data_IF_246243032844
#
_entry.id   IF_246243032844
#
_cell.length_a   1.000
_cell.length_b   1.000
_cell.length_c   1.000
_cell.angle_alpha   90.00
_cell.angle_beta   90.00
_cell.angle_gamma   90.00
#
_symmetry.space_group_name_H-M   'P 1'
#
loop_
_entity.id
_entity.type
_entity.pdbx_description
1 polymer ?
#
# COMPACT_ATOMS: atom_id res chain seq x y z
N UNK A 1 2.05 -18.68 2.78
CA UNK A 1 3.42 -18.68 2.50
C UNK A 1 3.98 -17.31 2.19
N UNK A 2 3.12 -16.03 2.72
CA UNK A 2 4.26 -14.87 2.40
C UNK A 2 5.39 -14.92 3.71
N UNK A 3 6.27 -14.87 3.24
CA UNK A 3 7.65 -15.53 3.64
C UNK A 3 7.71 -14.37 5.24
N UNK A 4 7.97 -12.77 4.68
CA UNK A 4 7.63 -12.28 5.99
C UNK A 4 6.40 -12.41 6.69
N UNK A 5 5.36 -12.34 6.71
CA UNK A 5 4.02 -12.68 7.09
C UNK A 5 4.79 -14.06 8.21
N UNK A 6 4.63 -15.73 7.30
CA UNK A 6 5.68 -16.55 8.02
C UNK A 6 6.72 -16.27 8.90
N UNK A 7 7.79 -15.62 8.99
CA UNK A 7 8.83 -14.83 9.78
C UNK A 7 8.50 -14.17 11.14
N UNK A 8 7.69 -13.40 10.83
CA UNK A 8 6.89 -12.58 11.67
C UNK A 8 6.32 -13.20 12.78
N UNK A 9 5.55 -14.12 12.33
CA UNK A 9 4.62 -15.35 13.44
C UNK A 9 5.22 -15.56 14.27
N UNK A 10 6.52 -16.11 13.90
CA UNK A 10 7.51 -16.60 15.04
C UNK A 10 7.98 -15.90 16.21
N UNK A 11 8.52 -14.22 15.79
CA UNK A 11 9.04 -13.95 16.57
C UNK A 11 8.12 -12.36 16.91
N UNK A 12 6.82 -12.41 17.14
CA UNK A 12 5.83 -11.69 17.71
C UNK A 12 6.15 -10.22 17.05
N UNK A 13 5.96 -9.79 15.69
CA UNK A 13 6.68 -8.77 15.12
C UNK A 13 5.65 -8.02 15.36
N UNK A 14 5.98 -6.43 15.35
CA UNK A 14 4.96 -5.06 15.91
C UNK A 14 3.82 -5.25 14.86
N UNK A 15 4.47 -5.50 13.45
CA UNK A 15 3.55 -5.58 12.25
C UNK A 15 2.61 -6.53 12.15
N UNK A 16 2.76 -7.42 12.53
CA UNK A 16 1.37 -8.55 12.78
C UNK A 16 0.75 -8.40 13.55
N UNK A 17 1.12 -7.45 14.76
CA UNK A 17 -0.43 -7.66 15.56
C UNK A 17 -1.10 -5.92 15.35
N UNK A 18 0.13 -4.90 14.73
CA UNK A 18 -1.05 -3.73 13.68
C UNK A 18 -1.47 -4.55 12.72
N UNK A 19 -1.57 -5.24 11.46
CA UNK A 19 -2.15 -6.20 10.60
C UNK A 19 -3.11 -6.76 11.08
N UNK A 20 -3.44 -7.38 12.66
CA UNK A 20 -4.80 -7.70 13.16
C UNK A 20 -5.31 -6.77 13.12
N UNK A 21 -5.03 -5.34 13.52
CA UNK A 21 -5.40 -4.19 14.69
C UNK A 21 -6.21 -3.53 13.19
N UNK A 22 -5.41 -3.66 12.12
CA UNK A 22 -6.36 -2.42 11.12
C UNK A 22 -7.50 -3.63 9.94
N UNK A 23 -6.95 -5.09 10.14
CA UNK A 23 -8.03 -6.30 9.55
C UNK A 23 -9.38 -5.94 10.53
N UNK A 24 -9.11 -5.45 11.89
CA UNK A 24 -10.46 -5.59 13.11
C UNK A 24 -10.87 -4.23 12.69
N UNK A 25 -10.56 -3.45 12.28
CA UNK A 25 -10.77 -1.99 12.09
C UNK A 25 -11.61 -2.09 10.67
N UNK A 26 -10.89 -2.54 9.28
CA UNK A 26 -11.34 -2.80 8.09
C UNK A 26 -12.63 -3.24 8.10
N UNK A 27 -12.94 -4.57 9.02
CA UNK A 27 -13.95 -5.49 9.18
C UNK A 27 -15.35 -4.79 9.83
N UNK A 28 -15.02 -3.72 10.76
CA UNK A 28 -16.38 -2.48 11.27
C UNK A 28 -16.31 -2.05 10.19
N UNK A 29 -15.59 -1.20 9.22
CA UNK A 29 -15.51 -0.50 8.65
C UNK A 29 -16.65 -1.02 7.36
N UNK A 30 -16.46 -2.20 6.71
CA UNK A 30 -17.54 -3.43 5.70
C UNK A 30 -18.66 -3.23 6.46
N UNK A 31 -18.71 -3.22 7.76
CA UNK A 31 -20.06 -3.81 8.64
C UNK A 31 -20.77 -2.51 8.39
N UNK A 32 -20.50 -1.29 8.49
CA UNK A 32 -21.12 -0.24 8.22
C UNK A 32 -21.43 -0.14 7.05
N UNK A 33 -20.54 0.13 5.76
CA UNK A 33 -20.91 0.12 4.59
C UNK A 33 -22.02 -0.64 4.14
N UNK A 34 -22.64 -1.55 4.81
CA UNK A 34 -23.28 -2.62 5.12
C UNK A 34 -24.55 -2.61 5.51
N UNK A 35 -24.27 -1.48 6.60
CA UNK A 35 -25.39 -1.16 7.59
C UNK A 35 -25.18 0.11 8.21
N UNK A 36 -25.46 1.49 7.73
CA UNK A 36 -24.70 2.45 7.92
C UNK A 36 -25.85 3.27 9.77
N UNK A 37 -26.83 2.48 10.11
CA UNK A 37 -27.19 2.85 11.00
C UNK A 37 -26.96 2.73 12.54
N UNK A 38 -25.51 1.77 11.97
CA UNK A 38 -24.62 1.56 13.87
C UNK A 38 -23.57 2.31 13.87
N UNK A 39 -23.79 3.18 15.13
CA UNK A 39 -22.93 4.51 15.85
C UNK A 39 -21.85 3.08 16.01
N UNK A 40 -21.73 1.44 16.60
CA UNK A 40 -21.01 0.75 16.83
C UNK A 40 -20.04 0.87 16.18
N UNK A 41 -20.21 0.59 15.12
CA UNK A 41 -19.44 -0.05 14.19
C UNK A 41 -18.37 1.19 13.48
N UNK A 42 -18.72 2.76 13.29
CA UNK A 42 -18.08 3.65 13.63
C UNK A 42 -17.02 3.93 14.67
N UNK A 43 -17.39 4.02 16.07
CA UNK A 43 -16.72 4.16 16.54
C UNK A 43 -15.35 2.77 16.82
N UNK A 44 -16.12 1.64 16.56
CA UNK A 44 -15.04 0.00 16.88
C UNK A 44 -13.42 0.65 15.72
N UNK A 45 -14.47 0.60 14.48
CA UNK A 45 -13.28 1.09 13.58
C UNK A 45 -12.32 2.39 13.89
N UNK A 46 -12.73 3.57 14.92
CA UNK A 46 -11.61 4.76 14.99
C UNK A 46 -11.02 3.62 16.03
N UNK A 47 -11.44 3.03 17.05
CA UNK A 47 -10.65 2.21 18.51
C UNK A 47 -9.75 1.40 18.21
N UNK A 48 -9.64 0.36 16.95
CA UNK A 48 -9.51 -0.88 16.88
C UNK A 48 -7.86 0.16 15.35
N UNK A 49 -8.46 1.06 14.68
CA UNK A 49 -7.80 2.23 13.97
C UNK A 49 -6.48 2.30 14.87
N UNK A 50 -7.06 3.32 16.28
CA UNK A 50 -6.10 3.96 16.65
C UNK A 50 -4.98 2.82 17.73
N UNK A 51 -5.52 1.85 18.27
CA UNK A 51 -4.69 0.62 19.12
C UNK A 51 -4.00 0.15 17.74
N UNK A 52 -4.07 0.37 15.95
CA UNK A 52 -3.01 0.10 15.35
C UNK A 52 -1.78 0.92 15.08
N UNK A 53 -2.44 2.23 14.79
CA UNK A 53 -1.28 3.32 15.15
C UNK A 53 -0.63 3.93 16.14
N UNK A 54 -0.78 2.85 17.48
CA UNK A 54 0.00 2.58 19.03
C UNK A 54 1.01 1.59 18.52
N UNK A 55 0.90 0.73 17.39
CA UNK A 55 1.83 -0.54 17.73
C UNK A 55 2.90 0.37 16.23
N UNK A 56 1.93 0.97 15.51
CA UNK A 56 2.88 0.63 13.77
C UNK A 56 2.30 2.46 13.84
N UNK A 57 3.24 3.77 13.81
CA UNK A 57 2.86 5.08 13.73
C UNK A 57 1.99 4.91 12.32
N UNK A 58 3.06 4.69 11.46
CA UNK A 58 2.46 5.13 9.89
C UNK A 58 1.37 4.33 9.39
N UNK A 59 0.67 3.86 10.36
CA UNK A 59 -0.94 3.52 9.54
C UNK A 59 -2.02 3.79 9.91
N UNK A 60 -1.75 5.03 11.20
CA UNK A 60 -2.71 6.40 11.25
C UNK A 60 -3.12 7.15 10.19
N UNK A 61 -2.44 6.91 8.99
CA UNK A 61 -2.61 7.59 7.73
C UNK A 61 -3.64 7.25 6.82
N UNK A 62 -3.98 6.05 7.45
CA UNK A 62 -5.61 5.69 7.18
C UNK A 62 -6.54 6.04 8.08
N UNK A 63 -7.00 6.74 8.79
CA UNK A 63 -7.91 7.73 9.08
C UNK A 63 -7.95 8.62 8.61
N UNK A 64 -7.20 8.86 6.65
CA UNK A 64 -7.62 9.70 6.08
C UNK A 64 -8.82 9.06 5.33
N UNK A 65 -8.41 7.91 5.26
CA UNK A 65 -9.49 7.39 4.08
C UNK A 65 -10.95 7.34 4.55
N UNK A 66 -10.67 6.63 6.17
CA UNK A 66 -12.10 6.35 6.87
C UNK A 66 -12.38 7.29 7.38
N UNK A 67 -11.98 8.65 7.60
CA UNK A 67 -12.44 9.70 7.84
C UNK A 67 -13.20 10.35 5.97
N UNK A 68 -12.75 10.56 5.64
CA UNK A 68 -13.15 11.13 3.77
C UNK A 68 -14.49 10.04 4.10
N UNK A 69 -14.43 8.96 3.71
CA UNK A 69 -15.67 8.14 3.78
C UNK A 69 -16.64 8.16 4.71
N UNK A 70 -16.55 8.21 6.35
CA UNK A 70 -17.54 8.85 6.92
C UNK A 70 -18.08 9.92 6.70
N UNK A 71 -17.09 10.99 6.48
CA UNK A 71 -17.68 12.33 5.85
C UNK A 71 -18.59 12.71 5.28
N UNK A 72 -18.07 11.64 3.90
CA UNK A 72 -19.10 11.96 2.53
C UNK A 72 -20.38 11.35 2.71
N UNK A 73 -20.78 10.00 3.50
CA UNK A 73 -21.69 9.37 3.68
C UNK A 73 -22.46 9.88 5.32
N UNK A 74 -22.27 10.57 6.17
CA UNK A 74 -22.98 10.69 7.01
C UNK A 74 -23.10 12.17 7.10
N UNK A 75 -21.46 12.88 6.28
CA UNK A 75 -22.21 14.60 6.56
C UNK A 75 -21.71 15.38 7.79
N UNK A 76 -22.59 15.67 8.12
CA UNK A 76 -22.56 16.91 9.42
C UNK A 76 -23.55 16.31 10.64
N UNK A 77 -24.15 14.58 10.75
CA UNK A 77 -24.37 14.36 11.59
C UNK A 77 -23.88 14.35 13.09
N UNK A 78 -24.62 14.26 14.02
CA UNK A 78 -24.08 13.42 15.04
C UNK A 78 -22.83 12.50 15.67
N UNK A 79 -23.56 11.46 14.62
CA UNK A 79 -22.72 10.18 14.22
C UNK A 79 -21.25 10.70 14.47
N UNK A 80 -21.18 11.91 13.13
CA UNK A 80 -19.66 12.22 12.56
C UNK A 80 -19.07 12.82 13.94
N UNK A 81 -19.57 13.74 14.50
CA UNK A 81 -19.08 14.53 15.85
C UNK A 81 -18.49 13.49 16.75
N UNK A 82 -19.32 12.17 17.13
CA UNK A 82 -18.80 11.17 17.93
C UNK A 82 -17.68 10.82 17.58
N UNK A 83 -17.76 10.46 16.44
CA UNK A 83 -16.68 9.39 15.37
C UNK A 83 -15.03 10.60 15.50
N UNK A 84 -15.66 12.13 15.85
CA UNK A 84 -14.17 13.48 15.53
C UNK A 84 -13.68 12.78 17.13
N UNK A 85 -14.78 13.20 18.26
CA UNK A 85 -14.64 13.17 19.26
C UNK A 85 -13.34 12.35 20.10
N UNK A 86 -14.01 11.14 19.43
CA UNK A 86 -13.52 9.67 19.83
C UNK A 86 -11.87 9.82 19.28
N UNK A 87 -11.67 10.11 18.06
CA UNK A 87 -10.28 10.05 17.60
C UNK A 87 -9.74 11.06 18.21
N UNK A 88 -10.12 12.14 18.39
CA UNK A 88 -9.00 13.54 19.48
C UNK A 88 -8.46 12.94 20.48
N UNK A 89 -9.94 12.67 21.61
CA UNK A 89 -9.39 11.74 22.52
C UNK A 89 -8.11 10.42 22.71
N UNK A 90 -8.67 9.70 21.85
CA UNK A 90 -7.84 8.91 21.10
C UNK A 90 -6.11 9.41 20.45
N UNK A 91 -6.05 10.04 19.69
CA UNK A 91 -4.49 11.06 19.76
C UNK A 91 -4.32 11.52 20.60
N UNK A 92 -4.94 11.75 21.41
CA UNK A 92 -4.09 12.53 22.73
C UNK A 92 -3.01 12.38 23.58
N UNK A 93 -3.17 10.98 23.54
CA UNK A 93 -1.52 10.54 24.10
C UNK A 93 -0.09 10.63 23.51
N UNK A 94 -0.64 10.14 22.25
CA UNK A 94 0.40 10.75 20.66
C UNK A 94 0.72 12.10 21.04
N UNK A 95 -0.39 12.57 20.61
CA UNK A 95 0.16 14.46 20.28
C UNK A 95 0.80 14.84 22.13
N UNK A 96 0.48 14.45 22.94
CA UNK A 96 1.25 14.97 23.96
C UNK A 96 3.07 14.25 24.13
N UNK A 97 3.07 13.06 23.77
CA UNK A 97 4.17 12.75 23.13
C UNK A 97 5.03 13.24 21.98
N UNK A 98 4.37 13.65 20.73
CA UNK A 98 5.32 14.04 19.62
C UNK A 98 5.08 16.03 20.47
N UNK A 99 4.22 16.62 20.71
CA UNK A 99 4.72 17.76 20.87
C UNK A 99 4.80 18.65 22.18
N UNK A 100 4.58 17.51 23.53
CA UNK A 100 5.13 18.69 24.69
C UNK A 100 6.44 17.38 25.66
N UNK A 101 6.49 16.08 25.22
CA UNK A 101 7.54 15.97 25.26
C UNK A 101 8.95 15.61 24.41
N UNK A 102 8.78 16.33 23.09
CA UNK A 102 9.35 16.48 22.17
C UNK A 102 9.95 15.39 21.77
N UNK A 103 9.66 14.39 21.99
CA UNK A 103 9.74 12.79 20.75
C UNK A 103 9.61 12.89 19.19
N UNK A 104 9.86 14.03 18.94
CA UNK A 104 9.91 14.45 17.21
C UNK A 104 11.17 13.82 16.66
N UNK A 105 12.14 13.51 16.76
CA UNK A 105 13.76 13.10 16.27
C UNK A 105 12.94 12.44 15.05
N UNK A 106 12.58 11.72 15.10
CA UNK A 106 12.57 10.73 14.15
C UNK A 106 11.46 11.16 12.51
N UNK A 107 10.52 12.07 13.07
CA UNK A 107 10.34 13.32 11.94
C UNK A 107 11.06 13.91 11.43
N UNK A 108 12.14 15.11 12.08
CA UNK A 108 12.67 15.73 11.79
C UNK A 108 14.18 15.02 11.37
N UNK A 109 14.75 14.09 11.35
CA UNK A 109 15.78 13.34 11.04
C UNK A 109 15.86 12.05 10.17
N UNK A 110 14.47 11.72 9.66
CA UNK A 110 14.38 10.63 8.99
C UNK A 110 13.03 10.73 7.86
N UNK A 111 12.35 12.07 7.46
CA UNK A 111 11.37 11.97 6.49
C UNK A 111 12.06 12.56 5.67
N UNK A 112 11.49 12.17 4.61
CA UNK A 112 12.28 11.97 2.88
C UNK A 112 13.28 12.28 3.30
N UNK A 113 14.14 11.20 3.61
CA UNK A 113 15.74 10.86 3.66
C UNK A 113 15.64 10.86 1.75
N UNK A 114 14.92 10.25 0.94
CA UNK A 114 15.24 9.50 -0.05
C UNK A 114 14.42 10.45 -0.99
N UNK A 115 14.97 11.29 -2.50
CA UNK A 115 13.97 12.26 -3.39
C UNK A 115 12.35 11.35 -3.73
N UNK A 116 11.90 12.31 -4.50
CA UNK A 116 10.80 12.17 -4.67
C UNK A 116 10.76 10.82 -5.73
N UNK A 117 11.71 10.96 -6.93
CA UNK A 117 11.79 9.90 -7.82
C UNK A 117 12.29 8.51 -7.13
N UNK A 118 13.61 8.59 -6.49
CA UNK A 118 13.29 7.16 -5.88
C UNK A 118 12.73 6.60 -4.77
N UNK A 119 11.65 7.45 -4.01
CA UNK A 119 10.67 6.99 -3.52
C UNK A 119 10.00 6.36 -4.18
N UNK A 120 9.00 7.06 -4.92
CA UNK A 120 8.14 6.77 -5.86
C UNK A 120 8.35 5.20 -6.99
N UNK A 121 9.30 5.43 -7.25
CA UNK A 121 10.23 4.00 -8.38
C UNK A 121 10.16 2.72 -7.41
N UNK A 122 10.37 2.87 -6.20
CA UNK A 122 10.31 1.68 -5.00
C UNK A 122 9.29 1.43 -5.05
N UNK A 123 8.56 2.24 -4.39
CA UNK A 123 7.13 1.99 -3.96
C UNK A 123 6.30 1.29 -4.98
N UNK A 124 6.27 1.87 -5.96
CA UNK A 124 5.48 1.92 -7.06
C UNK A 124 5.85 0.61 -7.94
N UNK A 125 6.94 0.05 -7.72
CA UNK A 125 7.54 -1.72 -8.04
C UNK A 125 7.14 -2.46 -7.00
N UNK A 126 7.09 -2.47 -5.96
CA UNK A 126 6.67 -3.34 -4.61
C UNK A 126 5.21 -3.53 -4.64
N UNK A 127 4.01 -2.34 -5.02
CA UNK A 127 2.87 -2.34 -4.96
C UNK A 127 2.66 -3.05 -6.01
N UNK A 128 3.20 -2.66 -7.73
CA UNK A 128 2.81 -3.91 -8.46
C UNK A 128 3.32 -5.00 -8.73
N UNK A 129 4.21 -5.56 -7.79
CA UNK A 129 4.65 -6.86 -7.63
C UNK A 129 3.47 -7.35 -6.73
N UNK A 130 2.81 -6.89 -5.71
CA UNK A 130 1.29 -7.60 -4.98
C UNK A 130 0.65 -7.51 -5.63
N UNK A 131 -0.12 -6.46 -6.52
CA UNK A 131 -0.91 -6.58 -7.28
C UNK A 131 -0.57 -7.55 -8.03
N UNK A 132 0.18 -7.86 -8.91
CA UNK A 132 0.26 -8.65 -10.01
C UNK A 132 -0.17 -9.69 -10.12
N UNK A 133 -1.02 -10.60 -9.35
CA UNK A 133 -1.39 -12.01 -9.24
C UNK A 133 -3.00 -11.96 -9.57
N UNK A 134 -3.11 -11.17 -8.65
CA UNK A 134 -4.90 -10.52 -9.35
C UNK A 134 -4.99 -9.92 -10.63
N UNK A 135 -4.20 -9.08 -11.03
CA UNK A 135 -3.92 -8.88 -12.69
C UNK A 135 -3.73 -9.23 -14.03
N UNK A 136 -2.92 -10.42 -13.60
CA UNK A 136 -2.48 -11.16 -14.39
C UNK A 136 -3.39 -11.91 -16.08
N UNK A 137 -4.74 -12.35 -15.06
CA UNK A 137 -5.99 -13.15 -15.91
C UNK A 137 -6.28 -12.04 -16.76
N UNK A 138 -6.21 -11.04 -16.38
CA UNK A 138 -6.99 -9.41 -16.72
C UNK A 138 -5.84 -8.82 -17.98
N UNK A 139 -4.41 -9.24 -17.95
CA UNK A 139 -3.86 -8.57 -19.25
C UNK A 139 -3.88 -7.99 -19.85
N UNK A 140 -5.17 -8.83 -20.97
CA UNK A 140 -5.35 -8.12 -22.54
C UNK A 140 -5.96 -6.99 -22.19
N UNK A 141 -6.86 -6.62 -21.13
CA UNK A 141 -7.51 -5.19 -20.46
C UNK A 141 -6.91 -4.06 -20.35
N UNK A 142 -5.08 -4.32 -19.46
CA UNK A 142 -4.72 -3.67 -19.26
C UNK A 142 -3.72 -3.16 -20.67
N UNK A 143 -2.99 -4.09 -21.25
CA UNK A 143 -2.08 -3.93 -22.19
C UNK A 143 -2.77 -3.09 -23.20
N UNK A 144 -4.31 -2.79 -23.45
CA UNK A 144 -4.93 -2.31 -24.02
C UNK A 144 -4.70 -0.68 -24.13
N UNK A 145 -4.77 -0.44 -22.43
CA UNK A 145 -4.33 0.94 -22.05
C UNK A 145 -2.69 1.18 -22.13
N UNK A 146 -2.29 0.41 -22.18
CA UNK A 146 -0.29 0.84 -22.25
C UNK A 146 -0.40 1.54 -23.75
N UNK A 147 -1.18 0.64 -24.78
CA UNK A 147 -0.23 0.85 -26.17
C UNK A 147 -0.89 2.34 -26.91
N UNK A 148 -1.41 3.07 -25.90
CA UNK A 148 -1.91 4.42 -26.23
C UNK A 148 -0.65 5.19 -26.53
N UNK A 149 -0.19 6.35 -27.54
CA UNK A 149 0.67 7.00 -28.13
C UNK A 149 0.83 8.37 -26.66
N UNK A 150 -0.50 8.47 -25.96
CA UNK A 150 -0.64 9.86 -24.93
C UNK A 150 0.84 8.70 -23.88
N UNK A 151 0.61 7.19 -23.73
CA UNK A 151 0.36 6.71 -22.50
C UNK A 151 2.29 6.13 -22.81
N UNK A 152 2.83 6.08 -23.54
CA UNK A 152 4.01 5.80 -24.64
C UNK A 152 4.82 7.14 -24.06
N UNK A 153 3.88 8.27 -24.27
CA UNK A 153 4.81 9.55 -23.87
C UNK A 153 5.08 9.71 -22.56
N UNK A 154 3.94 9.37 -21.84
CA UNK A 154 4.27 9.74 -20.32
C UNK A 154 5.11 8.76 -19.84
N UNK A 155 5.10 7.31 -20.30
CA UNK A 155 6.15 6.33 -20.11
C UNK A 155 7.71 6.74 -20.06
N UNK A 156 7.85 7.54 -21.23
CA UNK A 156 9.17 8.14 -22.18
C UNK A 156 9.46 9.27 -20.75
N UNK A 157 8.13 10.33 -20.35
CA UNK A 157 8.80 11.22 -19.58
C UNK A 157 9.37 10.54 -17.87
N UNK A 158 8.78 9.67 -17.71
CA UNK A 158 8.63 8.93 -16.61
C UNK A 158 10.45 8.41 -16.60
N UNK A 159 10.52 7.46 -17.49
CA UNK A 159 12.24 7.21 -17.54
C UNK A 159 13.00 7.87 -17.98
N UNK A 160 12.88 8.56 -18.47
CA UNK A 160 13.75 10.16 -18.17
C UNK A 160 13.95 10.66 -16.71
N UNK A 161 12.29 10.96 -16.16
CA UNK A 161 12.52 11.52 -14.91
C UNK A 161 13.46 11.06 -13.83
N UNK A 162 13.16 9.24 -13.89
CA UNK A 162 13.48 8.37 -12.99
C UNK A 162 15.29 8.31 -13.69
N UNK A 163 15.51 8.44 -14.60
CA UNK A 163 16.93 8.00 -15.01
C UNK A 163 17.64 9.46 -14.54
N UNK A 164 17.37 10.62 -14.68
CA UNK A 164 18.04 11.28 -14.00
C UNK A 164 18.60 11.37 -12.30
N UNK A 165 16.98 11.71 -11.74
CA UNK A 165 16.84 11.71 -10.57
C UNK A 165 17.08 10.63 -9.86
N UNK A 166 17.42 8.96 -9.98
CA UNK A 166 17.32 7.94 -8.97
C UNK A 166 18.40 8.06 -8.69
N UNK A 167 18.48 7.68 -7.10
CA UNK A 167 19.87 7.92 -6.64
C UNK A 167 19.59 7.02 -5.22
N UNK A 168 20.29 5.68 -4.78
CA UNK A 168 19.60 4.91 -4.16
C UNK A 168 21.08 4.15 -3.92
N UNK A 169 21.82 4.21 -2.93
CA UNK A 169 23.00 3.56 -2.13
C UNK A 169 22.83 2.74 -1.04
N UNK A 170 21.06 2.72 -0.61
CA UNK A 170 21.27 1.79 0.23
C UNK A 170 21.46 -0.05 0.46
N UNK A 171 22.24 -0.62 1.29
CA UNK A 171 22.55 -2.11 1.15
C UNK A 171 21.14 -2.73 1.57
N UNK A 172 20.64 -2.26 2.06
CA UNK A 172 18.90 -2.36 3.01
C UNK A 172 17.93 -2.04 1.97
N UNK A 173 16.44 -2.98 2.28
CA UNK A 173 15.33 -2.08 1.35
C UNK A 173 15.75 -2.34 -0.07
N UNK A 174 14.83 -1.54 -0.90
CA UNK A 174 14.49 -1.07 -2.29
C UNK A 174 14.27 -2.31 -3.65
N UNK A 175 13.42 -3.38 -2.42
CA UNK A 175 12.75 -4.10 -3.58
C UNK A 175 13.19 -5.13 -4.39
N UNK A 176 12.19 -5.93 -4.79
CA UNK A 176 13.15 -7.29 -5.67
C UNK A 176 13.51 -6.68 -6.62
N UNK A 177 12.65 -5.99 -7.69
CA UNK A 177 13.18 -5.31 -9.11
C UNK A 177 14.57 -4.55 -8.90
N UNK A 178 15.01 -3.67 -8.16
CA UNK A 178 16.21 -2.98 -7.73
C UNK A 178 17.35 -3.86 -8.17
N UNK A 179 17.06 -5.12 -6.67
CA UNK A 179 18.05 -6.21 -6.91
C UNK A 179 18.50 -7.08 -7.59
N UNK A 180 17.42 -7.43 -8.17
CA UNK A 180 17.29 -8.14 -9.42
C UNK A 180 17.81 -7.56 -10.79
N UNK A 181 17.76 -6.32 -10.79
CA UNK A 181 18.44 -5.33 -11.57
C UNK A 181 19.99 -5.18 -11.37
N UNK A 182 20.30 -4.92 -10.17
CA UNK A 182 21.96 -5.03 -9.89
C UNK A 182 22.57 -6.46 -9.91
N UNK A 183 21.72 -7.20 -9.46
CA UNK A 183 22.07 -8.82 -9.20
C UNK A 183 22.92 -9.52 -10.93
N UNK A 184 21.94 -8.92 -12.01
CA UNK A 184 22.10 -9.62 -13.19
C UNK A 184 23.09 -8.95 -14.34
N UNK A 185 22.55 -6.87 -14.16
CA UNK A 185 23.08 -6.34 -14.73
C UNK A 185 24.38 -5.33 -14.11
N UNK A 186 24.86 -5.49 -12.95
CA UNK A 186 25.16 -4.55 -12.09
C UNK A 186 25.12 -2.97 -12.49
N UNK A 187 23.88 -2.97 -12.69
CA UNK A 187 23.41 -1.55 -13.32
C UNK A 187 22.10 -1.39 -12.41
N UNK A 188 21.46 -0.19 -12.51
CA UNK A 188 20.21 0.35 -12.39
C UNK A 188 19.16 0.61 -13.28
N UNK A 189 19.70 0.49 -14.68
CA UNK A 189 18.84 0.59 -16.52
C UNK A 189 17.50 -0.32 -16.05
N UNK A 190 17.72 -1.84 -15.99
CA UNK A 190 16.67 -2.62 -15.89
C UNK A 190 15.46 -2.05 -14.71
N UNK A 191 15.48 -1.37 -13.81
CA UNK A 191 15.10 -1.38 -12.64
C UNK A 191 14.58 0.18 -13.27
N UNK A 192 15.45 1.63 -13.99
CA UNK A 192 14.17 1.97 -14.31
C UNK A 192 13.59 2.22 -15.36
N UNK A 193 13.81 0.90 -16.12
CA UNK A 193 12.32 0.61 -17.10
C UNK A 193 11.04 0.20 -16.81
N UNK A 194 11.52 -0.86 -15.73
CA UNK A 194 10.34 -1.62 -15.16
C UNK A 194 9.62 -0.76 -14.07
N UNK A 195 10.32 -0.32 -13.41
CA UNK A 195 10.40 1.06 -12.59
C UNK A 195 9.23 1.88 -13.23
N UNK A 196 9.61 2.36 -14.46
CA UNK A 196 8.52 3.72 -15.26
C UNK A 196 7.37 2.72 -15.65
N UNK A 197 7.49 1.56 -16.28
CA UNK A 197 6.34 0.80 -16.60
C UNK A 197 5.34 0.62 -15.25
N UNK A 198 5.96 0.11 -13.64
CA UNK A 198 4.65 -0.15 -12.93
C UNK A 198 4.38 1.21 -12.62
N UNK A 199 4.83 2.55 -12.61
CA UNK A 199 4.45 3.79 -12.49
C UNK A 199 2.68 3.63 -13.41
N UNK A 200 3.16 3.77 -14.89
CA UNK A 200 2.08 3.81 -15.66
C UNK A 200 1.34 2.78 -15.61
N UNK A 201 1.76 1.62 -14.92
CA UNK A 201 0.52 0.49 -14.60
C UNK A 201 -0.83 0.98 -13.16
N UNK A 202 -0.68 1.57 -12.85
CA UNK A 202 -0.80 2.19 -11.65
C UNK A 202 -1.83 3.54 -12.11
N UNK A 203 -1.28 4.14 -12.56
CA UNK A 203 -2.05 5.08 -13.63
C UNK A 203 -2.68 4.54 -14.42
N UNK A 204 -3.09 3.64 -15.31
CA UNK A 204 -4.10 3.29 -15.71
C UNK A 204 -4.79 2.73 -15.09
N UNK A 205 -4.70 1.28 -14.03
CA UNK A 205 -5.57 0.73 -12.94
C UNK A 205 -6.40 1.89 -12.73
N UNK A 206 -5.96 2.67 -11.92
CA UNK A 206 -6.84 3.87 -11.19
C UNK A 206 -6.96 4.98 -11.91
N UNK A 207 -6.31 5.58 -12.50
CA UNK A 207 -6.45 7.26 -13.08
C UNK A 207 -7.02 7.35 -14.35
N UNK A 208 -6.83 6.30 -14.96
CA UNK A 208 -7.80 6.30 -16.92
C UNK A 208 -8.66 6.45 -16.82
N UNK A 209 -9.75 6.31 -16.01
CA UNK A 209 -11.54 6.26 -16.07
C UNK A 209 -11.66 6.73 -14.76
N UNK A 210 -11.24 7.80 -14.01
CA UNK A 210 -11.86 7.89 -12.75
C UNK A 210 -13.46 8.24 -12.76
N UNK A 211 -14.24 7.33 -11.19
CA UNK A 211 -16.00 7.51 -11.44
C UNK A 211 -15.39 8.18 -10.08
N UNK A 212 -16.91 8.22 -9.64
CA UNK A 212 -17.10 8.86 -8.11
C UNK A 212 -16.30 7.29 -7.38
N UNK A 213 -17.33 6.68 -7.28
CA UNK A 213 -16.40 5.16 -6.29
C UNK A 213 -15.20 4.95 -6.54
N UNK A 214 -14.04 4.95 -7.80
CA UNK A 214 -12.86 5.35 -7.84
C UNK A 214 -11.54 5.83 -6.82
N UNK A 215 -12.54 7.44 -6.64
CA UNK A 215 -11.57 8.50 -5.75
C UNK A 215 -11.30 7.26 -4.25
N UNK A 216 -12.12 6.51 -3.79
CA UNK A 216 -11.31 6.14 -2.61
C UNK A 216 -10.47 4.79 -2.83
N UNK A 217 -10.35 4.57 -4.25
CA UNK A 217 -9.30 3.93 -4.30
C UNK A 217 -8.17 4.60 -5.08
N UNK A 218 -8.18 5.72 -5.10
CA UNK A 218 -6.97 6.57 -5.22
C UNK A 218 -6.69 7.39 -4.27
N UNK A 219 -7.44 7.19 -3.23
CA UNK A 219 -7.14 7.99 -1.92
C UNK A 219 -5.94 6.46 -1.22
N UNK A 220 -6.40 5.20 -1.04
CA UNK A 220 -5.60 4.07 -0.90
C UNK A 220 -4.58 3.83 -1.42
N UNK A 221 -4.39 4.33 -2.74
CA UNK A 221 -2.98 4.62 -3.39
C UNK A 221 -1.84 5.30 -3.22
N UNK A 222 -2.51 6.72 -2.98
CA UNK A 222 -1.62 7.62 -2.13
C UNK A 222 -1.19 7.47 -0.70
N UNK A 223 -2.31 6.64 -0.28
CA UNK A 223 -1.72 6.48 1.29
C UNK A 223 -0.47 5.17 1.14
N UNK A 224 -0.94 3.94 0.37
CA UNK A 224 0.14 3.26 0.24
C UNK A 224 1.93 3.60 -0.24
N UNK A 225 1.53 4.79 -0.85
CA UNK A 225 2.92 5.98 -1.26
C UNK A 225 3.12 6.27 -0.04
N UNK A 226 2.46 6.96 0.88
CA UNK A 226 2.47 7.96 1.86
C UNK A 226 2.91 6.46 2.75
N UNK A 227 2.73 5.48 3.05
CA UNK A 227 3.71 4.63 4.10
C UNK A 227 4.91 4.41 4.21
N UNK A 228 5.53 4.66 3.07
CA UNK A 228 7.23 5.08 3.08
C UNK A 228 7.70 6.47 2.69
N UNK A 229 6.88 7.32 3.61
CA UNK A 229 7.30 8.88 3.51
C UNK A 229 9.12 8.88 4.20
N UNK A 230 9.23 7.94 4.64
CA UNK A 230 10.91 8.44 5.37
C UNK A 230 11.99 7.77 4.31
N UNK A 231 11.42 7.33 3.03
CA UNK A 231 12.09 6.89 1.90
C UNK A 231 13.06 5.50 1.99
N UNK A 232 12.45 5.02 2.99
CA UNK A 232 13.24 3.56 3.53
C UNK A 232 12.21 2.31 2.89
N UNK A 233 12.14 2.43 1.64
CA UNK A 233 10.60 1.21 1.15
C UNK A 233 11.10 -0.17 1.32
N UNK A 234 10.19 -1.28 2.26
CA UNK A 234 10.28 -2.71 2.58
C UNK A 234 9.24 -3.21 1.82
N UNK A 235 9.60 -4.33 1.45
CA UNK A 235 8.30 -5.03 1.08
C UNK A 235 7.04 -5.81 2.45
N UNK A 236 8.14 -5.62 3.76
CA UNK A 236 7.43 -5.86 5.37
C UNK A 236 6.11 -4.57 5.02
N UNK A 237 6.12 -3.93 4.16
CA UNK A 237 4.75 -2.69 4.77
C UNK A 237 3.69 -3.26 3.68
N UNK A 238 4.50 -3.85 3.14
CA UNK A 238 3.05 -4.28 2.07
C UNK A 238 2.36 -5.35 1.97
N UNK A 239 3.27 -6.40 2.49
CA UNK A 239 2.94 -7.85 2.62
C UNK A 239 2.17 -7.79 4.25
N UNK A 240 1.33 -8.57 4.75
CA UNK A 240 0.42 -8.96 3.79
C UNK A 240 -0.98 -8.02 3.16
N UNK A 241 -0.55 -6.35 3.40
CA UNK A 241 -1.32 -5.00 3.34
C UNK A 241 -2.12 -4.99 2.25
N UNK A 242 -1.41 -4.95 1.11
CA UNK A 242 -2.32 -5.15 -0.25
C UNK A 242 -2.81 -5.88 -0.43
N UNK A 243 -3.27 -7.14 -0.01
CA UNK A 243 -4.13 -8.26 -0.35
C UNK A 243 -4.90 -7.97 0.53
N UNK A 244 -4.90 -7.45 1.77
CA UNK A 244 -6.14 -7.17 2.62
C UNK A 244 -6.91 -6.06 1.87
N UNK A 245 -6.33 -4.64 1.89
CA UNK A 245 -6.96 -4.18 0.89
C UNK A 245 -7.72 -4.57 -0.25
N UNK A 246 -6.79 -5.63 -1.00
CA UNK A 246 -7.51 -5.96 -2.53
C UNK A 246 -8.93 -6.53 -2.26
N UNK A 247 -8.86 -7.06 -1.15
CA UNK A 247 -10.14 -8.18 -0.84
C UNK A 247 -11.32 -7.12 -0.04
N UNK A 248 -10.90 -6.08 0.32
CA UNK A 248 -11.54 -5.33 1.52
C UNK A 248 -12.30 -4.52 0.76
N UNK A 249 -11.56 -3.24 0.50
CA UNK A 249 -11.60 -2.23 0.15
C UNK A 249 -11.58 -1.11 -0.68
N UNK A 250 -10.54 -1.84 -1.64
CA UNK A 250 -10.64 -1.79 -3.42
C UNK A 250 -11.80 -2.43 -3.69
N UNK A 251 -11.94 -1.09 -4.95
CA UNK A 251 -13.74 -1.12 -5.35
C UNK A 251 -13.18 -1.28 -6.80
N UNK A 252 -11.95 -1.41 -7.54
CA UNK A 252 -11.78 -1.42 -9.00
C UNK A 252 -12.30 -2.84 -9.73
N UNK A 253 -12.48 -2.61 -10.96
CA UNK A 253 -13.73 -3.41 -11.97
C UNK A 253 -12.52 -4.58 -11.75
N UNK A 254 -11.21 -5.08 -11.97
CA UNK A 254 -10.40 -5.59 -12.61
C UNK A 254 -10.37 -6.45 -11.13
N UNK A 255 -10.11 -5.91 -10.22
CA UNK A 255 -9.91 -6.98 -8.68
C UNK A 255 -11.23 -7.44 -8.44
N UNK A 256 -11.99 -6.63 -8.61
CA UNK A 256 -13.80 -7.42 -8.46
C UNK A 256 -14.09 -8.41 -9.21
N UNK A 257 -13.85 -7.93 -10.45
CA UNK A 257 -13.93 -9.37 -11.40
C UNK A 257 -12.60 -10.83 -10.84
N UNK A 258 -11.63 -10.51 -11.02
CA UNK A 258 -10.67 -11.30 -10.25
C UNK A 258 -11.58 -12.24 -8.71
N UNK A 259 -12.28 -11.65 -8.01
CA UNK A 259 -12.99 -12.08 -6.69
C UNK A 259 -13.96 -12.78 -6.74
N UNK A 260 -14.90 -12.37 -7.35
CA UNK A 260 -16.66 -12.53 -8.60
C UNK A 260 -16.07 -13.68 -9.10
N UNK A 261 -14.86 -13.89 -9.64
CA UNK A 261 -14.94 -15.11 -10.57
C UNK A 261 -13.60 -16.22 -9.98
N UNK A 262 -13.47 -16.10 -9.24
CA UNK A 262 -12.25 -16.85 -8.39
C UNK A 262 -12.01 -18.42 -8.24
N UNK A 263 -11.72 -18.84 -9.00
CA UNK A 263 -11.82 -20.63 -9.49
C UNK A 263 -10.28 -21.27 -8.80
N UNK A 264 -10.09 -22.18 -9.25
CA UNK A 264 -8.68 -22.54 -9.19
C UNK A 264 -7.30 -22.67 -9.82
N UNK A 265 -7.52 -21.95 -10.88
CA UNK A 265 -6.91 -21.15 -11.53
C UNK A 265 -6.50 -20.09 -11.14
N UNK A 266 -7.28 -19.32 -10.33
CA UNK A 266 -6.74 -17.95 -9.46
C UNK A 266 -6.34 -18.36 -8.61
N UNK A 267 -7.00 -19.24 -7.73
CA UNK A 267 -5.82 -20.03 -6.49
C UNK A 267 -4.70 -20.51 -6.80
N UNK A 268 -4.26 -21.31 -8.02
CA UNK A 268 -2.78 -21.30 -8.60
C UNK A 268 -1.92 -20.25 -8.75
N UNK A 269 -2.65 -19.33 -9.61
CA UNK A 269 -1.68 -17.85 -9.89
C UNK A 269 -0.98 -17.32 -8.44
N UNK A 270 -2.39 -17.23 -7.39
CA UNK A 270 -1.66 -16.60 -6.01
C UNK A 270 -0.48 -17.61 -5.36
N UNK A 271 -0.86 -18.85 -5.76
CA UNK A 271 0.09 -19.82 -4.77
C UNK A 271 1.17 -19.83 -5.79
N UNK A 272 1.50 -19.94 -6.53
CA UNK A 272 2.59 -19.87 -7.70
C UNK A 272 3.29 -18.95 -6.94
N UNK A 273 2.48 -17.61 -7.45
CA UNK A 273 3.09 -16.50 -7.05
C UNK A 273 4.30 -16.27 -5.12
N UNK A 274 3.55 -16.57 -4.64
CA UNK A 274 3.50 -16.71 -3.20
C UNK A 274 4.86 -17.60 -3.31
N UNK A 275 5.28 -18.89 -3.93
CA UNK A 275 5.73 -19.76 -3.96
C UNK A 275 7.19 -19.38 -4.75
N UNK A 276 7.42 -18.42 -5.48
CA UNK A 276 8.13 -17.62 -6.47
C UNK A 276 8.55 -16.92 -5.52
N UNK A 277 7.92 -15.86 -4.97
CA UNK A 277 8.71 -14.79 -3.75
C UNK A 277 9.16 -15.55 -2.97
N UNK A 278 8.67 -16.48 -2.33
CA UNK A 278 9.56 -17.58 -1.14
C UNK A 278 11.21 -18.10 -1.27
N UNK A 279 10.66 -18.48 -3.44
CA UNK A 279 12.28 -18.39 -3.24
C UNK A 279 12.71 -17.59 -3.69
N UNK A 280 12.88 -16.67 -4.41
CA UNK A 280 13.51 -15.40 -4.26
C UNK A 280 13.83 -14.94 -3.12
N UNK A 281 13.25 -14.82 -2.01
CA UNK A 281 13.52 -14.45 -0.39
C UNK A 281 14.52 -15.39 0.20
N UNK A 282 14.84 -16.65 -0.47
CA UNK A 282 15.93 -18.00 -0.15
C UNK A 282 17.04 -17.36 -1.14
N UNK A 283 16.92 -17.37 -1.95
CA UNK A 283 17.93 -16.93 -3.12
C UNK A 283 18.56 -15.93 -2.67
N UNK A 284 18.01 -14.61 -1.96
CA UNK A 284 19.11 -13.77 -1.45
C UNK A 284 19.54 -14.20 -0.88
N UNK A 285 19.32 -14.99 0.43
CA UNK A 285 20.24 -15.83 1.71
C UNK A 285 21.77 -16.58 1.29
N UNK A 286 21.63 -16.75 0.08
CA UNK A 286 22.65 -17.68 -0.02
C UNK A 286 24.08 -17.16 -0.88
N UNK A 287 22.96 -16.21 -1.83
CA UNK A 287 24.59 -15.46 -2.89
C UNK A 287 24.42 -14.40 -2.55
N UNK A 288 24.47 -13.86 -1.26
CA UNK A 288 24.91 -12.65 -0.47
C UNK A 288 25.43 -13.03 0.95
#
# INVERSE_FOLDING_TARGET
FSPYFKAGSIWTDDNLLAMVFISISIYFFVKYEKNTNKLNNILFCAFFLALCAYIRPIYSIFSIYFFLSFFLNLKFSKKLFYYILLNLVLAFPALYYVLILDVNKWATSYLFRENLFTTLSLTSSIIIFYIFPFVIKYYKSVLTGIINIKNIFIYLTLLLLIFFFFEYDRSYSGGIVLKFSNLIFNNNYLFYLISSLCILFIYILFFSKIKKNNIFDLILILILFMLEMDGVVYHETYDPLIYILILLLFKNKIFGKFINKFNLNSFLILFFFLIVFYFSAVVKTIWL
#
